data_IF_830641099248
#
_entry.id   IF_830641099248
#
_cell.length_a   1.000
_cell.length_b   1.000
_cell.length_c   1.000
_cell.angle_alpha   90.00
_cell.angle_beta   90.00
_cell.angle_gamma   90.00
#
_symmetry.space_group_name_H-M   'P 1'
#
loop_
_entity.id
_entity.type
_entity.pdbx_description
1 polymer ?
#
# COMPACT_ATOMS: atom_id res chain seq x y z
N UNK A 1 -59.01 -31.15 38.24
CA UNK A 1 -59.52 -31.80 37.50
C UNK A 1 -58.84 -31.08 35.97
N UNK A 2 -58.55 -32.21 34.96
CA UNK A 2 -57.88 -31.45 34.06
C UNK A 2 -56.98 -30.85 33.08
N UNK A 3 -55.54 -31.09 32.51
CA UNK A 3 -55.58 -32.29 31.37
C UNK A 3 -53.94 -31.15 31.10
N UNK A 4 -52.96 -32.67 30.89
CA UNK A 4 -51.51 -32.46 30.57
C UNK A 4 -51.46 -31.67 29.39
N UNK A 5 -50.14 -31.86 28.91
CA UNK A 5 -49.63 -32.47 27.32
C UNK A 5 -49.68 -30.80 26.65
N UNK A 6 -48.67 -30.17 25.75
CA UNK A 6 -47.47 -30.71 25.26
C UNK A 6 -46.50 -29.66 24.56
N UNK A 7 -45.28 -30.33 24.85
CA UNK A 7 -43.82 -29.85 23.92
C UNK A 7 -44.27 -29.75 22.66
N UNK A 8 -43.77 -28.57 21.87
CA UNK A 8 -42.55 -28.16 20.79
C UNK A 8 -41.60 -27.31 21.08
N UNK A 9 -40.89 -27.56 21.12
CA UNK A 9 -39.37 -26.59 21.07
C UNK A 9 -39.20 -27.09 19.29
N UNK A 10 -38.91 -25.62 19.00
CA UNK A 10 -38.96 -25.23 17.71
C UNK A 10 -37.65 -24.32 17.89
N UNK A 11 -36.49 -24.68 18.14
CA UNK A 11 -35.05 -24.27 17.59
C UNK A 11 -34.94 -23.90 16.25
N UNK A 12 -35.03 -22.98 15.78
CA UNK A 12 -34.75 -22.44 14.34
C UNK A 12 -32.84 -22.42 13.80
N UNK A 13 -32.57 -23.53 13.60
CA UNK A 13 -30.83 -23.83 13.79
C UNK A 13 -31.29 -22.36 12.69
N UNK A 14 -30.94 -21.14 12.25
CA UNK A 14 -30.64 -20.36 10.83
C UNK A 14 -29.32 -20.61 10.79
N UNK A 15 -28.64 -21.45 9.90
CA UNK A 15 -27.31 -22.14 9.17
C UNK A 15 -27.13 -20.37 8.80
N UNK A 16 -26.12 -19.85 9.47
CA UNK A 16 -25.34 -18.82 8.99
C UNK A 16 -24.22 -19.40 8.24
N UNK A 17 -24.12 -19.69 6.75
CA UNK A 17 -23.18 -20.14 5.91
C UNK A 17 -22.14 -18.86 5.96
N UNK A 18 -20.97 -19.15 6.53
CA UNK A 18 -20.10 -18.16 6.48
C UNK A 18 -19.86 -18.72 5.40
N UNK A 19 -19.92 -18.05 3.91
CA UNK A 19 -18.64 -18.48 3.22
C UNK A 19 -17.21 -18.17 3.89
N UNK A 20 -16.60 -19.29 3.51
CA UNK A 20 -15.45 -19.17 3.87
C UNK A 20 -14.81 -18.65 2.71
N UNK A 21 -14.36 -16.72 3.04
CA UNK A 21 -13.49 -16.19 1.95
C UNK A 21 -12.64 -16.85 1.79
N UNK A 22 -11.72 -17.78 0.50
CA UNK A 22 -10.71 -18.64 0.40
C UNK A 22 -9.35 -17.72 0.30
N UNK A 23 -8.91 -18.24 1.70
CA UNK A 23 -7.55 -17.10 1.88
C UNK A 23 -6.23 -16.80 0.91
N UNK A 24 -6.87 -17.61 -0.07
CA UNK A 24 -6.05 -18.04 -1.42
C UNK A 24 -5.24 -16.95 -2.09
N UNK A 25 -5.50 -15.55 -2.01
CA UNK A 25 -5.15 -14.13 -2.70
C UNK A 25 -4.79 -13.41 -1.85
N UNK A 26 -4.28 -13.09 -0.86
CA UNK A 26 -3.53 -12.63 0.27
C UNK A 26 -2.11 -12.77 0.38
N UNK A 27 -1.41 -11.86 -0.88
CA UNK A 27 -0.08 -11.53 -1.16
C UNK A 27 0.52 -11.50 -0.02
N UNK A 28 1.38 -11.98 0.90
CA UNK A 28 2.33 -12.28 2.22
C UNK A 28 2.82 -10.84 2.23
N UNK A 29 2.03 -10.25 2.85
CA UNK A 29 3.06 -8.83 2.55
C UNK A 29 4.36 -8.55 2.93
N UNK A 30 4.68 -10.10 4.00
CA UNK A 30 6.08 -9.93 4.61
C UNK A 30 7.34 -10.56 3.26
N UNK A 31 7.02 -10.90 2.37
CA UNK A 31 7.58 -11.29 1.46
C UNK A 31 7.67 -10.23 0.04
N UNK A 32 8.00 -9.27 0.52
CA UNK A 32 7.92 -8.07 -0.50
C UNK A 32 9.63 -8.03 -0.27
N UNK A 33 10.48 -7.50 -1.05
CA UNK A 33 11.95 -7.09 -1.48
C UNK A 33 12.35 -6.19 -0.59
N UNK A 34 13.53 -6.45 -0.02
CA UNK A 34 14.32 -5.05 1.05
C UNK A 34 15.43 -4.40 -0.10
N UNK A 35 14.28 -3.10 -0.70
CA UNK A 35 14.87 -2.15 -1.26
C UNK A 35 16.29 -1.18 -0.34
N UNK A 36 17.28 -1.24 -1.18
CA UNK A 36 17.78 -0.72 -0.80
C UNK A 36 18.32 1.17 -1.23
N UNK A 37 16.96 1.66 -1.88
CA UNK A 37 17.42 2.97 -1.94
C UNK A 37 15.45 3.14 -2.30
N UNK A 38 15.32 4.41 -1.93
CA UNK A 38 14.31 5.18 -2.30
C UNK A 38 13.84 4.91 -4.09
N UNK A 39 12.42 4.86 -4.24
CA UNK A 39 11.76 4.85 -5.67
C UNK A 39 10.82 4.08 -5.67
N UNK A 40 10.64 3.74 -6.99
CA UNK A 40 9.39 2.77 -7.47
C UNK A 40 10.03 1.47 -8.47
N UNK A 41 9.17 0.37 -7.84
CA UNK A 41 9.54 -0.84 -8.00
C UNK A 41 8.69 -1.67 -8.61
N UNK A 42 9.45 -2.88 -9.57
CA UNK A 42 8.23 -4.30 -9.65
C UNK A 42 8.89 -5.49 -9.42
N UNK A 43 8.56 -5.87 -8.23
CA UNK A 43 9.11 -6.76 -8.02
C UNK A 43 10.90 -6.29 -7.79
N UNK A 44 11.54 -7.42 -8.32
CA UNK A 44 13.12 -7.29 -8.02
C UNK A 44 13.48 -6.40 -9.37
N UNK A 45 12.83 -5.85 -10.13
CA UNK A 45 13.24 -4.98 -10.82
C UNK A 45 12.91 -3.10 -10.72
N UNK A 46 14.10 -2.31 -10.70
CA UNK A 46 14.15 -1.00 -10.59
C UNK A 46 13.61 -0.15 -11.82
N UNK A 47 12.16 0.26 -11.68
CA UNK A 47 11.68 1.39 -12.55
C UNK A 47 12.14 2.85 -12.38
N UNK A 48 12.34 3.22 -10.68
CA UNK A 48 13.23 4.07 -10.66
C UNK A 48 13.55 4.45 -9.16
N UNK A 49 14.76 4.98 -8.70
CA UNK A 49 15.55 4.78 -7.66
C UNK A 49 16.44 6.20 -7.32
N UNK A 50 16.12 6.37 -6.35
CA UNK A 50 17.47 7.52 -5.74
C UNK A 50 19.13 7.15 -5.77
N UNK A 51 19.63 7.98 -6.53
CA UNK A 51 20.79 7.95 -6.92
C UNK A 51 21.56 9.06 -5.75
N UNK A 52 22.16 8.25 -4.60
CA UNK A 52 23.49 9.29 -4.03
C UNK A 52 24.09 10.39 -4.63
N UNK A 53 23.71 11.89 -4.04
CA UNK A 53 24.96 12.49 -4.81
C UNK A 53 24.45 13.55 -5.96
N UNK A 54 23.84 12.21 -6.74
CA UNK A 54 23.14 12.47 -8.20
C UNK A 54 21.63 13.36 -8.17
N UNK A 55 20.95 12.78 -7.36
CA UNK A 55 19.83 12.94 -6.89
C UNK A 55 19.25 14.07 -5.95
N UNK A 56 18.21 14.63 -5.69
CA UNK A 56 17.88 15.93 -4.83
C UNK A 56 16.41 14.47 -4.06
N UNK A 57 16.33 14.96 -3.14
CA UNK A 57 14.91 14.20 -2.56
C UNK A 57 14.29 15.47 -1.24
N UNK A 58 12.80 15.39 -1.84
CA UNK A 58 12.40 16.48 -0.24
C UNK A 58 11.63 16.01 0.43
N UNK A 59 10.63 15.56 1.25
CA UNK A 59 9.22 15.73 2.19
C UNK A 59 8.50 17.53 2.24
N UNK A 60 7.80 17.58 1.95
CA UNK A 60 6.40 18.18 1.79
C UNK A 60 5.27 17.86 2.98
N UNK A 61 5.43 18.86 3.94
CA UNK A 61 4.44 17.92 4.79
C UNK A 61 3.17 18.77 5.14
N UNK A 62 2.09 18.57 5.08
CA UNK A 62 0.61 18.98 5.69
C UNK A 62 0.42 18.75 6.64
N UNK A 63 -0.82 19.21 7.38
CA UNK A 63 -2.02 18.72 8.59
C UNK A 63 -1.64 17.18 8.61
N UNK A 64 -2.59 16.69 7.45
CA UNK A 64 -2.85 15.04 7.89
C UNK A 64 -1.75 14.06 6.85
N UNK A 65 -1.43 14.24 6.23
CA UNK A 65 -0.58 13.76 4.84
C UNK A 65 0.92 14.51 4.46
N UNK A 66 1.57 14.27 3.51
CA UNK A 66 2.90 14.63 3.31
C UNK A 66 3.01 13.98 1.83
N UNK A 67 3.87 14.57 1.03
CA UNK A 67 4.26 14.07 -0.55
C UNK A 67 6.16 14.03 -0.08
N UNK A 68 6.55 12.59 -0.80
CA UNK A 68 7.98 12.50 -1.13
C UNK A 68 8.29 13.12 -2.49
N UNK A 69 9.29 13.49 -2.55
CA UNK A 69 9.58 13.73 -4.04
C UNK A 69 10.98 13.20 -4.43
N UNK A 70 11.88 12.95 -5.52
CA UNK A 70 12.94 12.38 -5.80
C UNK A 70 12.97 13.39 -7.48
N UNK A 71 14.24 14.26 -7.30
CA UNK A 71 14.12 15.11 -8.74
C UNK A 71 16.10 14.68 -8.96
N UNK A 72 16.11 14.18 -10.41
CA UNK A 72 17.16 14.30 -11.28
C UNK A 72 17.38 15.38 -11.89
N UNK A 73 18.45 16.61 -11.50
CA UNK A 73 18.48 17.84 -12.82
C UNK A 73 19.43 17.30 -13.91
N UNK A 74 19.93 16.52 -13.95
CA UNK A 74 20.64 16.11 -15.01
C UNK A 74 20.09 15.12 -16.32
N UNK A 75 19.20 14.46 -15.73
CA UNK A 75 18.24 13.67 -15.95
C UNK A 75 16.89 14.45 -16.72
N UNK A 76 16.67 15.62 -16.17
CA UNK A 76 15.77 16.49 -15.86
C UNK A 76 14.41 15.10 -15.24
N UNK A 77 14.16 14.30 -14.48
CA UNK A 77 13.33 13.31 -13.89
C UNK A 77 12.96 14.04 -12.68
N UNK A 78 11.90 13.88 -12.82
CA UNK A 78 10.98 13.87 -11.33
C UNK A 78 9.67 12.94 -11.02
N UNK A 79 9.83 12.69 -9.76
CA UNK A 79 9.09 11.18 -8.96
C UNK A 79 8.25 12.10 -8.26
N UNK A 80 7.34 12.39 -8.04
CA UNK A 80 6.10 12.54 -7.15
C UNK A 80 5.21 11.59 -6.49
N UNK A 81 5.53 11.57 -5.29
CA UNK A 81 4.38 10.75 -4.61
C UNK A 81 3.57 11.24 -3.19
N UNK A 82 2.43 11.77 -3.26
CA UNK A 82 1.39 12.77 -2.54
C UNK A 82 0.54 11.80 -1.87
N UNK A 83 -0.43 12.67 -0.78
CA UNK A 83 -1.28 12.06 -0.42
C UNK A 83 -0.97 11.06 0.59
N UNK A 84 0.49 10.83 1.00
CA UNK A 84 0.69 10.01 1.96
C UNK A 84 0.22 10.33 3.53
N UNK A 85 -0.21 9.67 4.43
CA UNK A 85 -0.91 9.96 5.37
C UNK A 85 0.43 9.62 6.34
N UNK A 86 0.22 10.84 7.29
CA UNK A 86 1.27 11.26 8.69
C UNK A 86 1.59 9.79 9.57
N UNK A 87 0.16 9.41 10.03
CA UNK A 87 0.22 7.83 10.59
C UNK A 87 0.19 6.97 10.00
N UNK A 88 0.82 6.07 9.55
CA UNK A 88 0.48 4.53 8.60
C UNK A 88 0.39 3.67 9.43
N UNK A 89 -0.46 2.71 9.52
CA UNK A 89 -0.41 1.11 10.09
C UNK A 89 -0.34 0.17 8.82
N UNK A 90 0.67 -0.84 9.69
CA UNK A 90 1.10 -1.82 8.50
C UNK A 90 -0.50 -2.74 8.51
N UNK A 91 -0.32 -3.16 6.84
CA UNK A 91 -1.71 -3.41 6.22
C UNK A 91 -2.60 -2.95 6.23
N UNK A 92 -2.28 -1.79 6.13
CA UNK A 92 -3.61 -0.49 6.36
C UNK A 92 -3.60 -0.03 4.36
N UNK A 93 -4.77 0.07 3.57
CA UNK A 93 -4.92 0.64 2.35
C UNK A 93 -5.21 2.15 2.26
N UNK A 94 -4.62 2.65 1.60
CA UNK A 94 -5.26 4.09 1.50
C UNK A 94 -4.52 4.53 -0.01
N UNK A 95 -5.17 5.70 -1.03
CA UNK A 95 -4.37 6.08 -1.91
C UNK A 95 -3.45 7.38 -1.96
N UNK A 96 -3.05 6.69 -2.67
CA UNK A 96 -1.62 8.06 -3.19
C UNK A 96 -1.79 8.58 -4.35
N UNK A 97 -0.93 9.80 -4.53
CA UNK A 97 -1.26 10.45 -6.37
C UNK A 97 0.37 10.55 -6.44
N UNK A 98 0.60 9.67 -7.29
CA UNK A 98 1.91 9.40 -8.13
C UNK A 98 2.04 10.21 -9.79
N UNK A 99 2.92 11.37 -9.47
CA UNK A 99 2.90 12.46 -10.77
C UNK A 99 4.65 11.76 -11.12
N UNK A 100 4.69 11.50 -12.17
CA UNK A 100 6.41 11.70 -12.93
C UNK A 100 6.57 12.77 -14.14
N UNK A 101 7.68 12.82 -13.77
CA UNK A 101 8.34 13.84 -15.38
C UNK A 101 9.55 13.48 -15.73
N UNK A 102 9.74 12.80 -17.43
CA UNK A 102 10.76 12.58 -17.82
C UNK A 102 11.13 10.90 -17.28
N UNK A 103 10.27 10.40 -16.72
CA UNK A 103 10.21 8.65 -16.63
C UNK A 103 9.27 7.88 -17.12
N UNK A 104 9.52 7.04 -18.36
CA UNK A 104 8.99 6.87 -19.40
C UNK A 104 7.81 5.65 -18.84
N UNK A 105 8.87 4.63 -17.61
CA UNK A 105 8.51 3.41 -17.49
C UNK A 105 7.64 3.42 -15.99
N UNK A 106 6.89 4.61 -15.26
CA UNK A 106 6.31 4.84 -14.60
C UNK A 106 4.89 4.99 -14.79
N UNK A 107 3.64 4.50 -15.04
CA UNK A 107 2.09 5.39 -15.23
C UNK A 107 1.59 6.31 -14.15
N UNK A 108 1.66 7.74 -14.09
CA UNK A 108 1.51 8.30 -13.29
C UNK A 108 -0.33 8.42 -12.74
N UNK A 109 -0.92 8.63 -11.95
CA UNK A 109 -2.00 8.97 -11.36
C UNK A 109 -2.23 8.46 -9.64
N UNK A 110 -3.77 8.65 -9.91
CA UNK A 110 -4.13 8.28 -8.36
C UNK A 110 -4.10 6.01 -8.54
N UNK A 111 -3.39 5.83 -6.86
CA UNK A 111 -2.90 4.63 -6.90
C UNK A 111 -3.72 4.13 -5.53
N UNK A 112 -4.08 3.15 -5.51
CA UNK A 112 -4.42 2.25 -4.10
C UNK A 112 -3.52 1.33 -3.54
N UNK A 113 -3.12 1.80 -2.06
CA UNK A 113 -1.88 0.69 -2.12
C UNK A 113 -2.20 0.83 -0.67
N UNK A 114 -1.62 -0.77 -0.27
CA UNK A 114 -1.07 -0.97 1.12
C UNK A 114 -0.06 -1.05 1.45
N UNK A 115 0.47 -0.32 3.12
CA UNK A 115 1.26 -0.19 3.79
C UNK A 115 1.88 -1.66 4.50
N UNK A 116 2.98 -2.13 3.56
CA UNK A 116 3.55 -3.13 3.79
C UNK A 116 4.84 -3.29 4.58
N UNK A 117 5.63 -2.62 5.24
CA UNK A 117 6.66 -2.56 6.05
C UNK A 117 7.09 -0.86 6.25
N UNK A 118 6.85 -0.62 7.87
CA UNK A 118 7.62 0.70 8.20
C UNK A 118 8.52 0.69 8.93
N UNK A 119 10.24 0.84 8.76
CA UNK A 119 10.97 0.49 9.35
C UNK A 119 12.19 2.00 9.86
N UNK A 120 12.18 2.40 10.57
CA UNK A 120 13.15 3.63 10.49
C UNK A 120 12.38 4.60 10.08
N UNK A 121 13.10 5.31 8.88
CA UNK A 121 12.23 6.47 8.69
C UNK A 121 11.87 5.56 7.30
N UNK A 122 11.71 4.28 6.82
CA UNK A 122 11.25 4.37 5.76
C UNK A 122 9.62 3.46 5.32
N UNK A 123 9.11 3.75 4.83
CA UNK A 123 7.86 2.98 4.16
C UNK A 123 8.15 2.72 2.60
N UNK A 124 7.26 1.01 2.49
CA UNK A 124 7.17 0.55 1.52
C UNK A 124 5.85 0.43 1.61
N UNK A 125 5.44 0.55 -0.07
CA UNK A 125 3.52 0.95 -0.01
C UNK A 125 3.65 0.05 -1.26
N UNK A 126 2.63 -0.96 -1.39
CA UNK A 126 2.52 -2.25 -2.36
C UNK A 126 0.69 -1.78 -3.61
N UNK A 127 1.55 -1.21 -4.77
CA UNK A 127 -0.03 -1.60 -5.54
C UNK A 127 -0.28 -3.29 -6.19
N UNK A 128 -1.20 -3.75 -5.50
CA UNK A 128 -1.29 -4.81 -5.38
C UNK A 128 -1.68 -4.85 -7.33
N UNK A 129 -2.84 -4.37 -7.62
CA UNK A 129 -3.07 -4.25 -9.65
C UNK A 129 -1.79 -4.02 -10.30
N UNK A 130 -0.72 -3.31 -9.72
CA UNK A 130 -0.01 -3.45 -10.96
C UNK A 130 1.41 -3.84 -10.87
N UNK A 131 0.95 -4.11 -9.54
CA UNK A 131 2.30 -5.25 -8.82
C UNK A 131 3.65 -4.18 -8.77
N UNK A 132 3.04 -3.07 -8.24
CA UNK A 132 4.48 -2.05 -7.57
C UNK A 132 4.46 -1.73 -6.43
N UNK A 133 5.93 -1.30 -5.68
CA UNK A 133 6.08 -1.17 -4.84
C UNK A 133 6.73 0.28 -4.55
N UNK A 134 6.26 1.30 -4.18
CA UNK A 134 6.70 2.17 -3.67
C UNK A 134 7.34 2.54 -2.07
N UNK A 135 9.07 2.84 -2.51
CA UNK A 135 9.73 3.16 -1.47
C UNK A 135 10.07 4.57 -0.97
N UNK A 136 9.61 5.06 -0.03
CA UNK A 136 9.66 6.38 0.23
C UNK A 136 10.25 6.85 1.96
N UNK A 137 10.89 8.09 2.05
CA UNK A 137 10.77 8.32 3.36
C UNK A 137 9.79 8.21 4.39
N UNK A 138 9.58 8.12 5.47
CA UNK A 138 8.43 8.59 6.06
C UNK A 138 8.58 9.10 7.65
#
# INVERSE_FOLDING_TARGET
MKKAISRYLALAFLSVFFTACSSSDQVDIDDQPDYQAYGVYNKTTTLFSYTQYEDQWSVLTYETSYSFRIQNYDQKQVLTISSIPRTVQKGATYTIDVAVYGIDNITPGVKTVTAVRKKDNHLLMYDEENEISYYVYH
#
